data_IF_066598925676
#
_entry.id   IF_066598925676
#
_cell.length_a   1.000
_cell.length_b   1.000
_cell.length_c   1.000
_cell.angle_alpha   90.00
_cell.angle_beta   90.00
_cell.angle_gamma   90.00
#
_symmetry.space_group_name_H-M   'P 1'
#
loop_
_entity.id
_entity.type
_entity.pdbx_description
1 polymer ?
#
# COMPACT_ATOMS: atom_id res chain seq x y z
N UNK A 1 -12.68 36.74 16.79
CA UNK A 1 -12.95 35.64 15.36
C UNK A 1 -11.86 35.35 14.75
N UNK A 2 -10.24 36.08 14.60
CA UNK A 2 -9.30 35.45 14.36
C UNK A 2 -8.90 34.17 15.09
N UNK A 3 -8.55 34.36 16.24
CA UNK A 3 -8.23 33.45 17.41
C UNK A 3 -8.92 31.95 17.00
N UNK A 4 -10.24 31.79 16.81
CA UNK A 4 -11.22 30.80 16.93
C UNK A 4 -11.01 30.31 14.80
N UNK A 5 -11.14 31.18 14.07
CA UNK A 5 -10.10 30.63 12.97
C UNK A 5 -9.33 30.28 13.05
N UNK A 6 -8.44 30.83 13.61
CA UNK A 6 -6.94 29.97 13.67
C UNK A 6 -6.50 28.56 14.56
N UNK A 7 -7.78 28.35 15.27
CA UNK A 7 -8.04 27.05 16.58
C UNK A 7 -8.64 26.04 15.31
N UNK A 8 -9.60 26.40 14.61
CA UNK A 8 -10.60 25.51 13.66
C UNK A 8 -9.35 24.83 12.87
N UNK A 9 -8.31 25.81 12.05
CA UNK A 9 -7.59 25.71 10.97
C UNK A 9 -6.18 24.44 11.49
N UNK A 10 -5.93 24.60 12.93
CA UNK A 10 -4.95 23.71 13.92
C UNK A 10 -5.72 22.30 13.95
N UNK A 11 -6.94 22.47 14.46
CA UNK A 11 -7.83 21.26 15.06
C UNK A 11 -7.60 20.61 13.55
N UNK A 12 -8.29 21.07 12.18
CA UNK A 12 -8.05 20.41 11.14
C UNK A 12 -6.78 19.82 10.62
N UNK A 13 -5.94 20.79 10.53
CA UNK A 13 -4.66 20.23 10.48
C UNK A 13 -4.43 18.95 11.34
N UNK A 14 -4.28 19.24 12.79
CA UNK A 14 -4.12 17.76 13.52
C UNK A 14 -4.76 16.41 13.08
N UNK A 15 -6.12 16.67 12.77
CA UNK A 15 -7.24 15.78 12.04
C UNK A 15 -6.42 14.90 10.49
N UNK A 16 -5.99 16.16 10.07
CA UNK A 16 -5.67 15.20 8.45
C UNK A 16 -4.04 14.59 8.95
N UNK A 17 -2.98 15.51 10.10
CA UNK A 17 -1.91 14.79 10.51
C UNK A 17 -2.13 13.31 10.80
N UNK A 18 -3.24 13.12 11.68
CA UNK A 18 -3.56 12.11 12.10
C UNK A 18 -4.05 10.97 11.41
N UNK A 19 -4.67 11.43 10.22
CA UNK A 19 -5.62 10.57 9.17
C UNK A 19 -4.16 10.11 8.27
N UNK A 20 -2.95 11.21 8.17
CA UNK A 20 -1.69 10.47 7.14
C UNK A 20 -0.98 9.27 8.36
N UNK A 21 -0.81 9.45 9.79
CA UNK A 21 -0.27 8.58 10.14
C UNK A 21 -0.75 7.33 10.35
N UNK A 22 -2.62 7.13 9.93
CA UNK A 22 -3.17 5.76 10.39
C UNK A 22 -2.45 5.29 8.83
N UNK A 23 -2.86 6.15 7.44
CA UNK A 23 -2.89 6.13 6.05
C UNK A 23 -1.11 5.50 5.66
N UNK A 24 -0.14 5.73 6.73
CA UNK A 24 0.98 5.20 6.43
C UNK A 24 1.99 4.02 7.36
N UNK A 25 0.66 3.53 8.53
CA UNK A 25 1.03 2.48 9.38
C UNK A 25 1.92 1.33 8.35
N UNK A 26 2.32 0.41 9.02
CA UNK A 26 2.95 -0.68 8.70
C UNK A 26 1.99 -1.37 8.03
N UNK A 27 2.02 -1.95 7.02
CA UNK A 27 0.80 -3.36 6.34
C UNK A 27 1.85 -4.34 5.85
N UNK A 28 1.33 -5.87 6.20
CA UNK A 28 1.91 -6.83 5.53
C UNK A 28 0.95 -6.48 4.39
N UNK A 29 1.95 -7.21 3.01
CA UNK A 29 1.43 -7.64 1.95
C UNK A 29 1.96 -9.13 1.21
N UNK A 30 0.87 -9.72 0.52
CA UNK A 30 1.79 -11.02 0.06
C UNK A 30 2.70 -10.24 -1.42
N UNK A 31 3.83 -10.88 -1.23
CA UNK A 31 4.92 -10.58 -2.20
C UNK A 31 4.56 -11.75 -3.07
N UNK A 32 4.20 -11.74 -4.38
CA UNK A 32 4.61 -12.55 -5.79
C UNK A 32 5.32 -13.21 -5.50
N UNK A 33 6.98 -12.58 -5.76
CA UNK A 33 8.07 -12.44 -6.25
C UNK A 33 8.92 -13.99 -5.80
N UNK A 34 8.26 -13.47 -4.16
CA UNK A 34 9.30 -14.83 -2.81
C UNK A 34 8.04 -15.97 -3.01
N UNK A 35 6.76 -15.65 -2.97
CA UNK A 35 6.01 -16.52 -3.25
C UNK A 35 6.40 -17.77 -4.01
N UNK A 36 5.70 -19.16 -3.48
CA UNK A 36 6.25 -20.41 -4.30
C UNK A 36 5.24 -21.18 -4.23
N UNK A 37 5.27 -22.24 -5.41
CA UNK A 37 3.81 -23.56 -5.10
C UNK A 37 5.30 -24.80 -5.15
N UNK A 38 4.95 -25.88 -4.55
CA UNK A 38 5.72 -26.69 -4.66
C UNK A 38 4.39 -28.45 -5.26
N UNK A 39 4.99 -28.74 -6.35
CA UNK A 39 3.82 -29.68 -7.06
C UNK A 39 4.29 -31.27 -6.45
N UNK A 40 3.51 -31.72 -6.54
CA UNK A 40 3.14 -32.96 -4.97
C UNK A 40 3.68 -34.26 -6.17
N UNK A 41 3.73 -34.14 -7.38
CA UNK A 41 3.88 -35.53 -8.38
C UNK A 41 5.57 -35.38 -8.38
N UNK A 42 6.22 -34.31 -8.52
CA UNK A 42 7.85 -34.15 -8.26
C UNK A 42 8.40 -33.85 -7.73
N UNK A 43 7.91 -33.03 -6.18
CA UNK A 43 8.60 -32.28 -5.51
C UNK A 43 9.04 -30.96 -6.12
N UNK A 44 8.77 -30.29 -7.34
CA UNK A 44 9.87 -29.14 -7.84
C UNK A 44 8.76 -27.96 -7.91
N UNK A 45 9.74 -27.12 -7.30
CA UNK A 45 9.28 -25.78 -6.58
C UNK A 45 9.12 -24.34 -7.52
N UNK A 46 8.21 -24.04 -7.97
CA UNK A 46 8.03 -22.47 -8.93
C UNK A 46 7.55 -21.23 -7.90
N UNK A 47 8.72 -20.36 -8.43
CA UNK A 47 8.02 -19.07 -7.90
C UNK A 47 6.90 -18.85 -8.81
N UNK A 48 5.97 -17.89 -8.24
CA UNK A 48 4.28 -18.04 -8.59
C UNK A 48 4.87 -16.41 -9.83
N UNK A 49 5.10 -15.76 -9.33
CA UNK A 49 5.60 -14.25 -9.77
C UNK A 49 6.19 -14.43 -11.50
N UNK A 50 7.32 -14.92 -11.46
CA UNK A 50 7.57 -15.56 -12.78
C UNK A 50 7.05 -16.23 -13.78
N UNK A 51 6.30 -17.02 -13.11
CA UNK A 51 5.44 -18.21 -13.73
C UNK A 51 3.83 -17.36 -14.02
N UNK A 52 3.72 -15.93 -13.14
CA UNK A 52 2.73 -15.23 -13.91
C UNK A 52 1.37 -16.03 -13.01
N UNK A 53 1.64 -16.41 -11.94
CA UNK A 53 0.46 -16.56 -11.09
C UNK A 53 0.60 -15.80 -10.12
N UNK A 54 -0.42 -15.31 -9.45
CA UNK A 54 -0.97 -14.02 -8.44
C UNK A 54 -1.80 -14.45 -7.62
N UNK A 55 -1.61 -13.90 -6.17
CA UNK A 55 -2.27 -13.89 -5.16
C UNK A 55 -2.34 -12.73 -4.61
N UNK A 56 -3.04 -12.25 -3.53
CA UNK A 56 -3.77 -11.53 -2.70
C UNK A 56 -3.71 -11.83 -1.31
N UNK A 57 -3.80 -13.36 -1.52
CA UNK A 57 -4.39 -14.12 -0.02
C UNK A 57 -3.31 -15.36 0.18
N UNK A 58 -3.81 -15.70 1.48
CA UNK A 58 -3.24 -17.15 1.57
C UNK A 58 -3.75 -18.46 0.18
N UNK A 59 -4.55 -18.37 -0.51
CA UNK A 59 -5.00 -19.16 -1.80
C UNK A 59 -4.81 -18.34 -3.22
N UNK A 60 -4.75 -18.84 -3.74
CA UNK A 60 -4.89 -18.58 -5.52
C UNK A 60 -6.60 -18.54 -5.64
N UNK A 61 -6.70 -17.85 -6.38
CA UNK A 61 -8.10 -17.46 -7.13
C UNK A 61 -8.41 -18.58 -8.56
N UNK A 62 -9.68 -19.13 -8.91
CA UNK A 62 -10.13 -20.29 -9.58
C UNK A 62 -9.17 -20.08 -10.86
N UNK A 63 -8.40 -18.69 -11.29
CA UNK A 63 -7.48 -18.73 -12.22
C UNK A 63 -6.10 -18.96 -12.35
N UNK A 64 -5.33 -18.49 -11.61
CA UNK A 64 -4.39 -18.88 -11.24
C UNK A 64 -4.12 -20.26 -10.39
N UNK A 65 -5.39 -21.08 -9.75
CA UNK A 65 -4.83 -22.11 -9.33
C UNK A 65 -5.47 -23.13 -11.14
N UNK A 66 -6.10 -22.80 -11.75
CA UNK A 66 -5.75 -23.68 -13.01
C UNK A 66 -4.20 -23.59 -13.79
N UNK A 67 -3.94 -22.44 -13.59
CA UNK A 67 -2.58 -22.38 -13.97
C UNK A 67 -1.70 -23.47 -12.96
N UNK A 68 -1.88 -22.94 -12.04
CA UNK A 68 -0.71 -23.70 -11.12
C UNK A 68 -1.08 -25.26 -11.27
N UNK A 69 -1.94 -25.35 -11.67
CA UNK A 69 -2.24 -27.07 -11.68
C UNK A 69 -1.52 -27.68 -12.81
N UNK A 70 -1.75 -26.82 -14.13
CA UNK A 70 -0.94 -27.28 -15.19
C UNK A 70 0.13 -27.24 -14.98
N UNK A 71 0.95 -26.05 -14.43
CA UNK A 71 2.04 -26.16 -14.26
C UNK A 71 2.73 -27.04 -13.42
N UNK A 72 1.95 -27.43 -12.68
CA UNK A 72 2.26 -28.90 -11.49
C UNK A 72 1.96 -30.40 -12.10
N UNK A 73 0.94 -30.39 -13.49
CA UNK A 73 1.03 -31.45 -14.30
C UNK A 73 2.01 -31.66 -15.29
N UNK A 74 1.82 -30.59 -15.83
CA UNK A 74 2.74 -31.09 -17.50
C UNK A 74 4.36 -30.46 -17.29
N UNK A 75 4.93 -29.48 -16.33
CA UNK A 75 5.82 -28.41 -16.45
C UNK A 75 5.90 -27.38 -17.01
N UNK A 76 4.89 -26.61 -17.87
CA UNK A 76 4.48 -25.82 -18.82
C UNK A 76 4.21 -24.08 -17.68
N UNK A 77 5.65 -23.68 -18.07
CA UNK A 77 4.94 -22.11 -16.84
C UNK A 77 4.32 -21.59 -17.96
N UNK A 78 3.74 -21.71 -19.57
CA UNK A 78 2.88 -20.84 -19.91
C UNK A 78 1.96 -21.79 -20.93
N UNK A 79 0.57 -22.22 -20.97
CA UNK A 79 -0.45 -22.62 -21.91
C UNK A 79 -0.66 -21.55 -22.72
N UNK A 80 -0.32 -20.98 -23.26
CA UNK A 80 -1.19 -19.39 -24.12
C UNK A 80 -2.40 -19.81 -24.66
N UNK A 81 -3.04 -21.08 -25.25
CA UNK A 81 -3.79 -21.41 -26.15
C UNK A 81 -4.54 -22.08 -25.50
N UNK A 82 -4.49 -22.54 -24.07
CA UNK A 82 -5.51 -23.06 -23.40
C UNK A 82 -5.51 -24.63 -23.31
N UNK A 83 -4.61 -25.15 -24.26
CA UNK A 83 -5.04 -26.37 -25.01
C UNK A 83 -4.54 -28.08 -24.23
N UNK A 84 -4.09 -27.29 -22.65
CA UNK A 84 -3.84 -28.63 -21.23
C UNK A 84 -4.88 -28.86 -20.93
N UNK A 85 -5.52 -29.94 -20.48
CA UNK A 85 -6.76 -29.97 -19.99
C UNK A 85 -6.36 -30.20 -18.43
N UNK A 86 -7.06 -28.75 -17.30
CA UNK A 86 -6.95 -28.85 -16.11
C UNK A 86 -6.97 -29.98 -15.65
N UNK A 87 -5.82 -30.64 -14.29
CA UNK A 87 -6.07 -31.73 -13.56
C UNK A 87 -7.76 -31.21 -12.92
N UNK A 88 -8.41 -32.26 -12.18
CA UNK A 88 -10.03 -31.80 -11.28
C UNK A 88 -9.72 -31.69 -9.58
N UNK A 89 -8.26 -32.12 -9.21
CA UNK A 89 -7.92 -31.99 -8.01
C UNK A 89 -6.77 -30.84 -7.95
N UNK A 90 -6.44 -30.04 -7.04
CA UNK A 90 -5.14 -28.99 -7.21
C UNK A 90 -3.91 -30.47 -6.54
N UNK A 91 -2.89 -30.19 -7.43
CA UNK A 91 -1.76 -31.17 -7.33
C UNK A 91 -0.53 -30.77 -7.14
N UNK A 92 -0.61 -29.50 -6.03
CA UNK A 92 0.11 -28.44 -5.33
C UNK A 92 -0.18 -28.12 -3.89
N UNK A 93 1.00 -27.60 -3.40
CA UNK A 93 0.75 -26.91 -2.28
C UNK A 93 1.50 -25.24 -2.45
N UNK A 94 0.38 -24.27 -2.14
CA UNK A 94 0.92 -23.00 -1.95
C UNK A 94 1.75 -22.38 -0.72
N UNK A 95 2.46 -21.48 -0.75
CA UNK A 95 3.78 -21.12 0.04
C UNK A 95 3.95 -19.42 -0.16
N UNK A 96 2.78 -19.17 0.61
CA UNK A 96 2.71 -17.46 0.26
C UNK A 96 3.85 -17.21 1.68
N UNK A 97 4.70 -15.85 0.30
CA UNK A 97 5.51 -14.82 1.09
C UNK A 97 5.10 -13.53 1.54
N UNK A 98 5.19 -13.15 2.67
CA UNK A 98 4.59 -11.65 3.34
C UNK A 98 5.38 -11.03 3.65
N UNK A 99 6.07 -9.74 3.10
CA UNK A 99 6.45 -8.51 3.41
C UNK A 99 5.83 -7.77 4.15
N UNK A 100 6.51 -6.77 5.10
CA UNK A 100 6.07 -5.62 5.94
C UNK A 100 6.44 -3.85 4.59
N UNK A 101 5.51 -3.58 4.63
CA UNK A 101 5.72 -2.23 3.58
C UNK A 101 5.45 -1.15 4.77
N UNK A 102 6.65 0.34 4.96
CA UNK A 102 6.40 1.10 5.90
C UNK A 102 6.86 0.53 6.69
N UNK A 103 7.24 1.62 8.18
CA UNK A 103 7.19 1.16 9.78
C UNK A 103 6.72 2.38 10.27
N UNK A 104 6.39 2.13 11.37
CA UNK A 104 5.87 3.45 12.57
C UNK A 104 6.88 4.19 12.41
N UNK A 105 7.98 4.28 12.68
CA UNK A 105 8.52 5.91 12.49
C UNK A 105 8.73 6.51 11.06
N UNK A 106 8.13 5.96 9.79
CA UNK A 106 7.69 6.50 8.87
C UNK A 106 6.77 7.00 8.99
N UNK A 107 5.42 6.47 9.14
CA UNK A 107 4.36 7.30 9.53
C UNK A 107 4.39 8.51 10.61
N UNK A 108 5.28 8.13 11.68
CA UNK A 108 5.17 9.32 12.18
C UNK A 108 5.53 10.35 11.73
N UNK A 109 7.16 10.12 11.02
CA UNK A 109 7.84 11.47 10.24
C UNK A 109 7.03 12.07 9.49
N UNK A 110 6.43 11.36 8.38
CA UNK A 110 5.09 11.83 7.23
C UNK A 110 4.10 12.72 8.32
N UNK A 111 3.37 11.93 9.35
CA UNK A 111 2.60 12.75 10.13
C UNK A 111 3.40 14.38 10.34
N UNK A 112 4.64 14.07 11.05
CA UNK A 112 5.05 15.28 11.41
C UNK A 112 5.86 16.47 10.33
N UNK A 113 6.12 16.04 9.03
CA UNK A 113 6.57 16.84 8.15
C UNK A 113 4.65 17.09 7.31
N UNK A 114 3.90 16.54 7.55
CA UNK A 114 3.03 17.21 7.49
C UNK A 114 1.90 18.41 8.23
N UNK A 115 1.82 18.18 9.48
CA UNK A 115 1.59 19.32 10.65
C UNK A 115 2.87 20.28 10.62
N UNK A 116 4.11 20.09 10.36
CA UNK A 116 4.78 21.08 10.50
C UNK A 116 4.71 22.35 9.30
N UNK A 117 4.54 22.12 7.80
CA UNK A 117 4.31 22.40 6.68
C UNK A 117 3.01 23.16 6.85
N UNK A 118 1.89 22.71 7.23
CA UNK A 118 0.99 23.02 7.34
C UNK A 118 0.44 24.25 8.66
N UNK A 119 1.30 23.88 9.52
CA UNK A 119 1.68 24.93 10.71
C UNK A 119 2.22 25.98 10.26
N UNK A 120 3.02 25.92 9.19
CA UNK A 120 3.66 27.05 8.75
C UNK A 120 3.42 28.32 7.57
N UNK A 121 2.76 27.25 7.00
CA UNK A 121 1.37 27.76 6.15
C UNK A 121 0.34 28.54 6.75
N UNK A 122 -0.19 27.94 7.85
CA UNK A 122 -1.20 28.93 8.99
C UNK A 122 -0.70 30.33 9.47
N UNK A 123 0.53 29.89 10.32
CA UNK A 123 1.79 31.12 10.64
C UNK A 123 1.64 32.20 9.40
N UNK A 124 2.51 32.18 8.03
CA UNK A 124 2.39 33.13 7.22
C UNK A 124 0.92 33.68 6.53
N UNK A 125 -0.34 32.64 6.41
CA UNK A 125 -1.63 33.69 6.33
C UNK A 125 -1.44 34.67 7.13
N UNK A 126 -1.49 34.14 8.72
CA UNK A 126 -2.24 34.86 9.88
C UNK A 126 -0.93 36.05 10.08
N UNK A 127 -0.12 36.07 9.78
CA UNK A 127 1.11 37.54 9.89
C UNK A 127 0.67 38.27 8.85
N UNK A 128 0.30 37.72 7.54
CA UNK A 128 0.61 38.93 5.98
C UNK A 128 -0.56 39.63 6.72
N UNK A 129 -1.76 38.99 6.97
CA UNK A 129 -2.88 39.89 7.57
C UNK A 129 -2.72 41.12 8.04
N UNK A 130 -2.08 40.58 9.09
CA UNK A 130 -1.71 42.27 10.12
C UNK A 130 -0.49 42.75 9.59
N UNK A 131 0.30 42.21 8.47
CA UNK A 131 1.12 43.65 7.82
C UNK A 131 0.39 44.23 7.27
N UNK A 132 -0.83 43.84 6.32
CA UNK A 132 -1.36 44.32 5.32
C UNK A 132 -2.30 45.79 6.25
N UNK A 133 -3.26 44.96 7.40
CA UNK A 133 -4.06 45.72 8.02
C UNK A 133 -3.10 47.09 8.58
N UNK A 134 -2.00 46.75 9.55
CA UNK A 134 -1.55 48.12 9.81
C UNK A 134 -0.82 49.14 9.26
N UNK A 135 -0.40 48.54 7.43
CA UNK A 135 -0.29 49.47 6.89
C UNK A 135 -1.30 50.58 6.24
N UNK A 136 -2.46 49.90 6.16
CA UNK A 136 -3.88 50.11 5.72
C UNK A 136 -4.35 51.66 6.66
N UNK A 137 -4.20 51.34 8.10
CA UNK A 137 -4.08 52.32 8.96
C UNK A 137 -3.28 53.33 9.46
N UNK A 138 -1.72 53.08 8.56
CA UNK A 138 -0.78 53.85 8.27
C UNK A 138 -1.40 54.97 7.09
N UNK A 139 -1.52 54.64 6.17
CA UNK A 139 -2.04 55.37 4.91
C UNK A 139 -3.58 55.38 4.46
N UNK A 140 -4.44 55.23 5.62
CA UNK A 140 -5.56 56.07 5.60
C UNK A 140 -5.99 57.52 6.10
#
# INVERSE_FOLDING_TARGET
MRKNIQFVLYFFLTVISLAAFQIFRPFNYLDNASSYIVCDKNQARFEIGPNLIYSFTDSLDEFNDQKARKLCEYNLIKDYLNTLKVPEKPNYAFYPAYKTESSWLDALIISSILFFIGATVIQILFQQNQFLKILKEIFS
#
